data_IF_221125109274
#
_entry.id   IF_221125109274
#
_cell.length_a   1.000
_cell.length_b   1.000
_cell.length_c   1.000
_cell.angle_alpha   90.00
_cell.angle_beta   90.00
_cell.angle_gamma   90.00
#
_symmetry.space_group_name_H-M   'P 1'
#
loop_
_entity.id
_entity.type
_entity.pdbx_description
1 polymer ?
#
# COMPACT_ATOMS: atom_id res chain seq x y z
N UNK A 1 9.35 10.92 -36.79
CA UNK A 1 9.28 9.81 -36.11
C UNK A 1 8.60 9.93 -34.90
N UNK A 2 7.57 9.54 -34.70
CA UNK A 2 6.79 9.13 -34.07
C UNK A 2 7.52 7.61 -33.31
N UNK A 3 7.82 7.80 -32.51
CA UNK A 3 8.62 6.50 -31.52
C UNK A 3 6.97 5.75 -30.97
N UNK A 4 6.97 4.77 -30.86
CA UNK A 4 6.54 3.70 -30.23
C UNK A 4 6.18 4.08 -28.67
N UNK A 5 4.88 4.68 -28.50
CA UNK A 5 4.35 5.34 -27.01
C UNK A 5 5.28 4.00 -26.26
N UNK A 6 5.26 4.08 -24.78
CA UNK A 6 5.57 2.78 -23.70
C UNK A 6 3.72 2.83 -23.38
N UNK A 7 3.85 1.56 -23.27
CA UNK A 7 2.32 1.59 -22.75
C UNK A 7 2.36 1.59 -21.12
N UNK A 8 1.61 2.28 -20.23
CA UNK A 8 1.33 1.91 -18.76
C UNK A 8 -0.02 1.70 -18.79
N UNK A 9 -0.27 0.77 -17.73
CA UNK A 9 -1.33 0.66 -16.51
C UNK A 9 -1.38 1.15 -15.77
N UNK A 10 -2.84 1.87 -15.32
CA UNK A 10 -2.77 2.29 -14.02
C UNK A 10 -3.96 1.06 -13.69
N UNK A 11 -3.25 -0.03 -12.43
CA UNK A 11 -4.25 -0.57 -11.73
C UNK A 11 -4.77 0.26 -10.39
N UNK A 12 -6.56 0.11 -10.55
CA UNK A 12 -6.97 0.60 -9.23
C UNK A 12 -7.82 -1.33 -8.59
N UNK A 13 -7.69 -1.79 -7.34
CA UNK A 13 -8.76 -2.91 -7.21
C UNK A 13 -9.75 -1.97 -6.12
N UNK A 14 -10.53 -2.36 -5.75
CA UNK A 14 -11.41 -1.97 -5.04
C UNK A 14 -12.50 -2.97 -4.67
N UNK A 15 -13.38 -2.73 -3.20
CA UNK A 15 -14.37 -3.97 -2.97
C UNK A 15 -15.16 -2.79 -2.42
N UNK A 16 -16.78 -2.48 -2.85
CA UNK A 16 -18.00 -1.97 -2.09
C UNK A 16 -16.74 -0.72 -1.62
N UNK A 17 -16.88 -0.05 -2.00
CA UNK A 17 -16.01 1.33 -2.18
C UNK A 17 -16.79 2.48 -2.96
N UNK A 18 -17.65 2.65 -3.36
CA UNK A 18 -18.06 3.52 -4.79
C UNK A 18 -17.38 5.12 -4.21
N UNK A 19 -17.67 5.27 -3.02
CA UNK A 19 -16.76 7.25 -2.94
C UNK A 19 -15.84 6.93 -3.08
N UNK A 20 -15.05 6.08 -2.52
CA UNK A 20 -13.83 6.36 -1.67
C UNK A 20 -13.38 6.03 -3.59
N UNK A 21 -13.76 5.08 -4.34
CA UNK A 21 -13.30 5.09 -5.77
C UNK A 21 -13.57 6.03 -6.29
N UNK A 22 -14.43 6.58 -5.94
CA UNK A 22 -14.99 7.96 -7.21
C UNK A 22 -13.95 8.95 -7.25
N UNK A 23 -13.32 9.60 -5.40
CA UNK A 23 -12.30 10.58 -5.17
C UNK A 23 -11.11 9.96 -5.93
N UNK A 24 -10.74 9.10 -5.70
CA UNK A 24 -9.65 8.72 -6.47
C UNK A 24 -9.77 8.36 -7.89
N UNK A 25 -10.89 8.00 -8.99
CA UNK A 25 -10.59 8.45 -10.15
C UNK A 25 -11.06 9.81 -10.81
N UNK A 26 -11.71 10.64 -10.05
CA UNK A 26 -11.43 12.00 -10.32
C UNK A 26 -9.99 12.73 -10.03
N UNK A 27 -8.97 12.02 -8.99
CA UNK A 27 -7.93 12.54 -9.20
C UNK A 27 -7.12 12.43 -10.55
N UNK A 28 -7.35 11.02 -10.81
CA UNK A 28 -6.98 10.65 -12.15
C UNK A 28 -6.98 11.48 -13.57
N UNK A 29 -7.75 12.37 -13.14
CA UNK A 29 -8.50 13.05 -14.55
C UNK A 29 -7.36 14.93 -14.28
N UNK A 30 -6.92 14.54 -13.48
CA UNK A 30 -5.39 15.71 -13.44
C UNK A 30 -4.16 15.47 -13.91
N UNK A 31 -4.20 14.01 -14.13
CA UNK A 31 -2.47 13.19 -14.43
C UNK A 31 -2.11 13.97 -14.85
N UNK A 32 -0.92 14.63 -15.19
CA UNK A 32 0.21 14.98 -16.52
C UNK A 32 0.79 13.55 -17.03
N UNK A 33 0.35 13.40 -17.96
CA UNK A 33 0.74 12.36 -19.01
C UNK A 33 2.09 12.70 -19.98
N UNK A 34 2.83 12.16 -19.76
CA UNK A 34 4.25 12.64 -21.01
C UNK A 34 3.44 12.56 -22.47
N UNK A 35 3.90 12.67 -23.24
CA UNK A 35 3.34 12.82 -24.88
C UNK A 35 4.28 11.10 -25.22
N UNK A 36 5.40 10.76 -25.12
CA UNK A 36 5.72 9.25 -25.04
C UNK A 36 4.88 8.15 -24.61
N UNK A 37 3.74 8.15 -23.58
CA UNK A 37 3.13 7.34 -22.78
C UNK A 37 1.71 7.05 -23.18
N UNK A 38 1.85 5.80 -23.14
CA UNK A 38 0.43 5.69 -23.54
C UNK A 38 -0.46 5.28 -22.21
N UNK A 39 -1.17 5.99 -21.41
CA UNK A 39 -2.09 5.45 -20.08
C UNK A 39 -3.49 4.83 -20.43
N UNK A 40 -3.70 3.49 -19.80
CA UNK A 40 -4.71 2.54 -20.06
C UNK A 40 -5.30 2.59 -17.86
N UNK A 41 -6.38 2.83 -17.80
CA UNK A 41 -6.96 2.24 -16.34
C UNK A 41 -7.50 1.39 -16.63
N UNK A 42 -7.11 0.01 -15.37
CA UNK A 42 -7.92 -0.55 -15.21
C UNK A 42 -8.07 -1.04 -13.59
N UNK A 43 -9.69 -0.82 -14.03
CA UNK A 43 -10.56 -0.60 -12.14
C UNK A 43 -10.93 -2.63 -12.31
N UNK A 44 -10.88 -3.10 -11.27
CA UNK A 44 -11.00 -4.48 -10.64
C UNK A 44 -11.40 -4.79 -9.41
N UNK A 45 -12.69 -4.72 -9.75
CA UNK A 45 -13.58 -5.18 -8.08
C UNK A 45 -13.24 -6.61 -7.83
N UNK A 46 -13.11 -6.58 -6.60
CA UNK A 46 -12.75 -8.18 -5.73
C UNK A 46 -14.36 -8.62 -5.36
N UNK A 47 -14.85 -8.77 -6.15
CA UNK A 47 -16.04 -9.12 -5.75
C UNK A 47 -16.56 -10.47 -6.90
N UNK A 48 -18.09 -10.93 -6.94
CA UNK A 48 -18.47 -11.66 -7.77
C UNK A 48 -18.83 -11.36 -8.85
N UNK A 49 -19.46 -9.82 -8.70
CA UNK A 49 -20.27 -9.27 -9.73
C UNK A 49 -20.13 -7.82 -9.56
N UNK A 50 -19.66 -7.18 -10.99
CA UNK A 50 -19.70 -5.62 -11.33
C UNK A 50 -20.83 -4.81 -10.94
N UNK A 51 -20.64 -3.73 -9.40
CA UNK A 51 -21.29 -3.45 -9.00
C UNK A 51 -21.30 -1.89 -9.08
N UNK A 52 -19.85 -1.12 -9.66
CA UNK A 52 -19.62 -0.15 -9.74
C UNK A 52 -19.65 0.84 -10.70
N UNK A 53 -20.84 -0.17 -11.65
CA UNK A 53 -21.07 0.45 -13.18
C UNK A 53 -20.88 1.86 -13.40
N UNK A 54 -22.28 2.47 -12.51
CA UNK A 54 -22.04 4.25 -12.49
C UNK A 54 -20.71 4.68 -12.12
N UNK A 55 -20.01 4.39 -11.28
CA UNK A 55 -18.83 5.33 -10.89
C UNK A 55 -18.22 5.23 -12.19
N UNK A 56 -17.97 3.95 -12.87
CA UNK A 56 -16.68 3.72 -13.86
C UNK A 56 -18.09 4.34 -15.14
N UNK A 57 -18.78 4.95 -15.21
CA UNK A 57 -19.30 5.39 -16.52
C UNK A 57 -19.24 7.05 -16.46
N UNK A 58 -19.42 7.22 -15.07
CA UNK A 58 -18.66 8.73 -14.51
C UNK A 58 -17.37 8.84 -14.51
N UNK A 59 -16.46 8.38 -14.84
CA UNK A 59 -14.76 8.41 -14.94
C UNK A 59 -14.64 8.34 -16.19
N UNK A 60 -15.31 7.90 -17.21
CA UNK A 60 -15.04 7.83 -19.13
C UNK A 60 -15.96 8.55 -19.50
N UNK A 61 -16.40 9.73 -18.93
CA UNK A 61 -17.12 10.91 -19.27
C UNK A 61 -15.98 11.99 -19.21
N UNK A 62 -15.10 11.70 -17.89
CA UNK A 62 -14.15 12.90 -17.98
C UNK A 62 -12.83 12.52 -18.96
N UNK A 63 -12.63 11.39 -18.95
CA UNK A 63 -11.29 10.52 -18.95
C UNK A 63 -11.41 10.44 -20.59
N UNK A 64 -11.19 11.47 -21.30
CA UNK A 64 -11.56 10.98 -23.01
C UNK A 64 -10.83 10.80 -23.86
N UNK A 65 -9.28 10.57 -23.45
CA UNK A 65 -8.26 10.08 -24.33
C UNK A 65 -7.92 8.75 -23.93
N UNK A 66 -7.45 8.02 -22.78
CA UNK A 66 -7.27 6.80 -22.19
C UNK A 66 -8.05 5.42 -22.08
N UNK A 67 -8.08 4.38 -22.27
CA UNK A 67 -9.22 3.58 -22.16
C UNK A 67 -8.80 3.09 -20.54
N UNK A 68 -10.31 2.83 -20.42
CA UNK A 68 -10.95 2.49 -18.91
C UNK A 68 -11.58 1.05 -19.15
N UNK A 69 -10.62 -0.03 -18.71
CA UNK A 69 -11.22 -0.97 -17.88
C UNK A 69 -11.71 -1.69 -16.97
N UNK A 70 -12.69 -2.31 -16.91
CA UNK A 70 -13.46 -2.23 -15.81
C UNK A 70 -13.72 -4.20 -15.56
N UNK A 71 -12.85 -4.48 -14.89
CA UNK A 71 -12.95 -6.16 -14.89
C UNK A 71 -13.20 -6.38 -13.08
N UNK A 72 -13.83 -7.53 -13.15
CA UNK A 72 -13.92 -8.29 -11.44
C UNK A 72 -13.27 -9.39 -11.28
N UNK A 73 -12.77 -9.66 -10.18
CA UNK A 73 -11.95 -11.08 -9.92
C UNK A 73 -12.40 -11.22 -8.54
N UNK A 74 -13.42 -13.15 -8.48
CA UNK A 74 -14.32 -13.63 -7.84
C UNK A 74 -13.88 -14.01 -6.75
N UNK A 75 -12.06 -14.35 -6.66
CA UNK A 75 -11.99 -14.83 -5.71
C UNK A 75 -11.19 -13.91 -5.10
N UNK A 76 -11.62 -14.03 -3.62
CA UNK A 76 -11.68 -12.79 -2.23
C UNK A 76 -10.06 -12.81 -1.87
N UNK A 77 -9.68 -11.56 -1.85
CA UNK A 77 -8.24 -11.17 -1.09
C UNK A 77 -7.70 -10.86 -2.18
N UNK A 78 -6.72 -9.74 -1.57
CA UNK A 78 -6.11 -8.27 -1.96
C UNK A 78 -5.05 -9.19 -3.24
N UNK A 79 -4.13 -10.03 -2.63
CA UNK A 79 -3.18 -10.41 -3.47
C UNK A 79 -4.29 -10.95 -4.66
N UNK A 80 -5.13 -11.70 -4.67
CA UNK A 80 -6.10 -12.05 -6.04
C UNK A 80 -6.45 -11.27 -6.99
N UNK A 81 -7.05 -9.99 -6.08
CA UNK A 81 -7.11 -9.10 -7.20
C UNK A 81 -6.05 -8.25 -7.67
N UNK A 82 -4.87 -8.09 -7.12
CA UNK A 82 -3.69 -7.25 -7.02
C UNK A 82 -2.80 -8.96 -8.35
N UNK A 83 -2.81 -9.61 -8.48
CA UNK A 83 -2.54 -10.49 -9.48
C UNK A 83 -3.29 -10.82 -11.12
N UNK A 84 -4.95 -10.55 -10.72
CA UNK A 84 -5.30 -9.96 -11.67
C UNK A 84 -5.29 -9.12 -12.59
N UNK A 85 -5.17 -7.95 -11.78
CA UNK A 85 -4.39 -6.75 -12.72
C UNK A 85 -3.20 -6.88 -13.45
N UNK A 86 -1.47 -7.82 -12.52
CA UNK A 86 -0.57 -7.82 -13.26
C UNK A 86 -0.74 -9.07 -14.03
N UNK A 87 -1.89 -9.74 -14.05
CA UNK A 87 -1.70 -10.90 -14.88
C UNK A 87 -2.18 -9.65 -16.61
N UNK A 88 -3.24 -9.15 -16.14
CA UNK A 88 -3.66 -8.81 -17.19
C UNK A 88 -3.23 -7.84 -17.81
N UNK A 89 -1.86 -6.95 -17.43
CA UNK A 89 -0.97 -6.03 -17.82
C UNK A 89 0.29 -6.84 -18.18
N UNK A 90 0.20 -8.19 -17.99
CA UNK A 90 1.61 -8.81 -18.43
C UNK A 90 0.78 -9.57 -20.18
N UNK A 91 -0.30 -9.94 -19.95
CA UNK A 91 -1.26 -10.85 -21.13
C UNK A 91 -1.29 -9.31 -22.50
N UNK A 92 -1.63 -7.90 -22.20
CA UNK A 92 -1.73 -7.26 -23.00
C UNK A 92 -0.84 -6.38 -23.00
N UNK A 93 0.38 -7.01 -22.89
CA UNK A 93 1.75 -6.35 -23.12
C UNK A 93 1.88 -5.25 -23.38
N UNK A 94 1.77 -4.63 -21.77
CA UNK A 94 1.83 -3.16 -20.92
C UNK A 94 3.10 -3.01 -20.75
N UNK A 95 4.43 -2.27 -20.79
CA UNK A 95 5.43 -2.34 -20.63
C UNK A 95 5.77 -1.73 -19.08
N UNK A 96 4.99 -1.10 -18.61
CA UNK A 96 4.76 -0.60 -16.69
C UNK A 96 3.29 -1.20 -16.43
N UNK A 97 3.32 -0.87 -14.95
CA UNK A 97 2.23 -1.33 -14.22
C UNK A 97 2.02 -0.22 -12.43
N UNK A 98 1.16 0.58 -12.81
CA UNK A 98 1.44 1.35 -11.44
C UNK A 98 0.03 0.99 -11.05
N UNK A 99 0.06 1.10 -9.42
CA UNK A 99 -0.75 1.10 -8.46
C UNK A 99 -0.90 2.70 -7.37
N UNK A 100 -2.52 2.62 -7.59
CA UNK A 100 -3.30 3.22 -6.32
C UNK A 100 -4.42 2.99 -5.60
N UNK A 101 -4.12 2.11 -4.57
CA UNK A 101 -5.88 2.01 -3.90
C UNK A 101 -6.77 2.62 -3.58
N UNK A 102 -7.83 1.94 -3.60
CA UNK A 102 -9.31 2.87 -3.74
C UNK A 102 -9.37 4.19 -3.07
N UNK A 103 -8.89 3.84 -1.69
CA UNK A 103 -9.00 4.96 -0.75
C UNK A 103 -7.60 5.84 -0.80
N UNK A 104 -6.94 6.14 -1.71
CA UNK A 104 -6.24 6.93 -1.96
C UNK A 104 -6.74 8.66 -3.09
N UNK A 105 -5.77 9.32 -3.19
CA UNK A 105 -6.42 10.39 -4.52
C UNK A 105 -4.28 10.96 -4.14
N UNK A 106 -4.57 10.90 -5.93
CA UNK A 106 -2.69 11.32 -6.51
C UNK A 106 -2.96 12.55 -6.88
N UNK A 107 -1.65 13.18 -6.51
CA UNK A 107 -1.17 14.73 -7.44
C UNK A 107 -1.04 14.53 -8.69
N UNK A 108 -0.97 15.70 -9.33
CA UNK A 108 -1.01 15.77 -11.20
C UNK A 108 0.01 15.18 -11.69
N UNK A 109 1.09 15.51 -10.78
CA UNK A 109 2.68 14.33 -11.23
C UNK A 109 2.78 13.44 -10.78
N UNK A 110 1.83 12.55 -9.71
CA UNK A 110 2.41 11.29 -9.46
C UNK A 110 2.96 10.16 -10.27
N UNK A 111 2.74 10.22 -11.52
CA UNK A 111 2.68 9.38 -12.70
C UNK A 111 4.08 10.10 -13.03
N UNK A 112 4.08 11.13 -13.28
CA UNK A 112 5.25 11.71 -13.85
C UNK A 112 6.86 11.46 -12.93
N UNK A 113 6.47 11.60 -12.10
CA UNK A 113 7.21 11.90 -10.57
C UNK A 113 7.95 10.21 -10.55
N UNK A 114 6.92 8.98 -10.71
CA UNK A 114 7.10 7.73 -10.73
C UNK A 114 8.04 7.49 -11.99
N UNK A 115 7.39 7.96 -13.03
CA UNK A 115 8.45 7.33 -13.96
C UNK A 115 9.83 8.36 -14.27
N UNK A 116 10.04 9.20 -14.25
CA UNK A 116 11.41 9.65 -13.95
C UNK A 116 12.77 9.46 -13.00
N UNK A 117 11.92 8.66 -11.86
CA UNK A 117 12.37 8.19 -10.84
C UNK A 117 12.94 6.42 -11.49
N UNK A 118 12.19 6.25 -11.61
CA UNK A 118 12.02 4.66 -12.28
C UNK A 118 13.17 4.34 -13.62
N UNK A 119 12.90 5.57 -14.30
CA UNK A 119 13.57 5.38 -16.04
C UNK A 119 15.16 6.18 -15.81
N UNK A 120 14.94 7.05 -14.78
CA UNK A 120 16.88 7.64 -14.54
C UNK A 120 17.56 6.94 -13.64
N UNK A 121 17.63 5.74 -13.02
CA UNK A 121 18.20 4.73 -11.95
C UNK A 121 17.40 3.45 -12.66
N UNK A 122 16.72 3.06 -13.41
CA UNK A 122 16.66 1.66 -14.50
C UNK A 122 15.75 0.66 -13.05
N UNK A 123 14.91 1.22 -12.81
CA UNK A 123 14.94 0.61 -11.50
C UNK A 123 13.28 -0.47 -11.95
N UNK A 124 13.64 -1.95 -11.62
CA UNK A 124 12.36 -2.73 -11.66
C UNK A 124 11.10 -2.30 -10.88
N UNK A 125 11.62 -1.65 -9.18
CA UNK A 125 10.25 -1.47 -8.68
C UNK A 125 10.09 -0.10 -8.29
N UNK A 126 9.64 1.03 -8.09
CA UNK A 126 9.73 2.48 -7.34
C UNK A 126 8.65 2.34 -6.79
N UNK A 127 8.93 2.88 -5.08
CA UNK A 127 7.71 3.55 -4.63
C UNK A 127 7.57 4.38 -4.14
N UNK A 128 6.81 5.30 -3.55
CA UNK A 128 6.72 6.96 -3.24
C UNK A 128 5.66 6.89 -2.08
N UNK A 129 5.84 8.01 -1.73
CA UNK A 129 5.06 8.41 0.06
C UNK A 129 3.26 8.19 0.03
N UNK A 130 2.59 7.86 0.99
CA UNK A 130 1.57 7.79 0.52
C UNK A 130 1.19 8.47 2.02
N UNK A 131 0.66 9.97 2.07
CA UNK A 131 0.50 10.63 3.01
C UNK A 131 -0.72 10.93 3.06
N UNK A 132 -1.35 11.25 4.86
CA UNK A 132 -2.79 10.89 4.80
C UNK A 132 -3.83 12.24 4.55
N UNK A 133 -4.47 11.64 3.91
CA UNK A 133 -5.68 13.07 3.53
C UNK A 133 -5.99 14.28 4.88
N UNK A 134 -5.84 15.08 5.09
CA UNK A 134 -6.38 15.82 5.79
C UNK A 134 -8.21 15.71 5.98
N UNK A 135 -8.72 15.78 7.00
CA UNK A 135 -10.49 15.35 6.87
C UNK A 135 -10.94 16.18 6.54
N UNK A 136 -12.23 15.70 6.07
CA UNK A 136 -13.08 16.59 5.22
C UNK A 136 -13.67 17.49 6.52
N UNK A 137 -14.26 16.84 7.40
CA UNK A 137 -15.33 17.22 8.64
C UNK A 137 -14.25 17.48 9.63
N UNK A 138 -15.17 18.37 10.34
CA UNK A 138 -14.88 18.60 11.72
C UNK A 138 -14.76 17.46 12.70
N UNK A 139 -13.26 16.23 13.14
CA UNK A 139 -13.52 15.36 13.95
C UNK A 139 -13.50 16.21 15.21
N UNK A 140 -14.96 14.82 15.74
CA UNK A 140 -14.61 14.98 17.05
C UNK A 140 -13.66 15.32 17.62
N UNK A 141 -12.85 15.81 19.45
CA UNK A 141 -11.72 16.06 19.76
C UNK A 141 -10.46 15.03 19.82
N UNK A 142 -11.76 13.29 20.08
CA UNK A 142 -10.97 12.26 20.52
C UNK A 142 -9.94 11.74 19.40
N UNK A 143 -11.30 11.89 18.20
CA UNK A 143 -10.97 11.02 16.90
C UNK A 143 -9.79 12.23 16.15
N UNK A 144 -9.70 13.87 16.61
CA UNK A 144 -8.41 14.25 15.97
C UNK A 144 -7.30 13.68 16.51
N UNK A 145 -7.52 13.89 18.21
CA UNK A 145 -5.89 13.62 18.34
C UNK A 145 -5.70 12.19 18.28
N UNK A 146 -6.52 10.98 17.87
CA UNK A 146 -6.06 9.95 17.11
C UNK A 146 -5.47 10.21 15.43
N UNK A 147 -6.32 11.36 15.28
CA UNK A 147 -5.60 11.66 13.36
C UNK A 147 -4.44 12.07 13.78
N UNK A 148 -3.97 12.96 14.32
CA UNK A 148 -2.91 14.04 14.38
C UNK A 148 -1.76 12.71 14.85
N UNK A 149 -2.32 12.41 15.78
CA UNK A 149 -0.95 10.87 16.22
C UNK A 149 -0.79 9.83 15.10
N UNK A 150 -1.55 9.73 14.55
CA UNK A 150 -1.35 8.78 13.26
C UNK A 150 -0.62 9.56 12.12
N UNK A 151 -1.25 10.86 11.55
CA UNK A 151 0.00 11.75 10.86
C UNK A 151 1.31 11.99 11.05
N UNK A 152 1.43 12.20 12.61
CA UNK A 152 2.64 12.22 12.82
C UNK A 152 3.72 11.11 13.05
N UNK A 153 3.15 10.00 13.20
CA UNK A 153 4.21 8.50 12.93
C UNK A 153 3.77 8.00 11.39
N UNK A 154 2.90 8.59 10.17
CA UNK A 154 3.40 8.88 9.18
C UNK A 154 4.22 9.65 8.42
N UNK A 155 4.03 11.10 8.53
CA UNK A 155 5.24 12.21 8.59
C UNK A 155 6.55 11.96 8.88
N UNK A 156 6.67 10.95 9.95
CA UNK A 156 8.07 10.84 10.80
C UNK A 156 8.34 9.07 9.97
N UNK A 157 7.92 8.18 9.52
CA UNK A 157 8.10 7.49 8.27
C UNK A 157 8.80 7.66 6.91
N UNK A 158 7.81 8.75 6.62
CA UNK A 158 8.19 10.00 5.48
C UNK A 158 9.36 10.30 5.46
N UNK A 159 9.79 10.87 6.86
CA UNK A 159 10.88 11.68 6.68
C UNK A 159 12.06 11.05 6.78
N UNK A 160 12.16 9.61 7.85
CA UNK A 160 13.20 8.67 7.50
C UNK A 160 13.38 7.77 6.32
N UNK A 161 12.62 7.61 5.45
CA UNK A 161 12.17 7.23 3.60
C UNK A 161 13.36 8.68 2.86
N UNK A 162 12.75 9.97 2.87
CA UNK A 162 13.41 10.93 2.17
C UNK A 162 15.42 10.73 2.83
N UNK A 163 15.35 10.54 4.02
CA UNK A 163 16.93 11.01 4.30
C UNK A 163 17.63 9.41 3.86
N UNK A 164 16.84 8.70 3.52
CA UNK A 164 17.78 7.41 2.95
C UNK A 164 17.78 7.40 1.48
N UNK A 165 16.38 8.35 0.53
CA UNK A 165 16.61 8.76 -0.44
C UNK A 165 18.02 9.54 -0.84
N UNK A 166 17.85 10.92 0.26
CA UNK A 166 18.93 11.85 -0.16
C UNK A 166 20.68 11.53 0.16
N UNK A 167 20.26 9.94 0.96
CA UNK A 167 21.62 9.28 0.78
C UNK A 167 22.05 8.44 0.02
N UNK A 168 21.31 8.51 -1.27
CA UNK A 168 21.37 7.28 -2.26
C UNK A 168 21.27 5.73 -1.81
N UNK A 169 20.62 5.38 -0.60
CA UNK A 169 20.29 4.34 0.02
C UNK A 169 18.41 4.00 0.01
N UNK A 170 17.81 4.24 -0.99
CA UNK A 170 16.68 4.25 -1.29
C UNK A 170 15.93 3.06 -1.45
N UNK A 171 17.39 1.97 -2.04
CA UNK A 171 16.93 0.53 -2.32
C UNK A 171 17.00 -0.26 -0.81
N UNK A 172 17.15 0.27 0.09
CA UNK A 172 16.27 -0.55 1.69
C UNK A 172 15.29 -0.11 1.78
N UNK A 173 14.45 0.89 1.30
CA UNK A 173 13.28 1.17 1.57
C UNK A 173 12.04 0.30 1.16
N UNK A 174 11.27 -0.52 2.10
CA UNK A 174 10.71 -1.49 1.83
C UNK A 174 9.40 -0.59 1.12
N UNK A 175 8.49 -1.37 0.26
CA UNK A 175 7.51 -0.40 -1.02
C UNK A 175 6.48 -1.38 -0.26
N UNK A 176 5.21 -0.38 -0.47
CA UNK A 176 3.95 -0.85 -0.13
C UNK A 176 3.12 -0.48 -1.77
N UNK A 177 1.95 -1.33 -2.11
CA UNK A 177 1.99 -0.98 -3.33
C UNK A 177 0.49 0.08 -3.54
N UNK A 178 0.42 0.37 -2.21
CA UNK A 178 -0.34 2.37 -2.80
C UNK A 178 0.02 2.96 -3.23
N UNK A 179 1.29 3.30 -3.53
CA UNK A 179 1.78 4.08 -4.35
C UNK A 179 3.32 3.04 -4.96
N UNK A 180 3.25 2.71 -6.19
CA UNK A 180 4.35 1.74 -6.74
C UNK A 180 3.87 1.75 -8.17
N UNK A 181 5.28 1.50 -8.89
CA UNK A 181 5.41 1.30 -10.04
C UNK A 181 6.49 0.09 -10.52
N UNK A 182 5.75 -0.48 -11.06
CA UNK A 182 6.69 -1.93 -11.55
C UNK A 182 7.21 -2.12 -12.82
N UNK A 183 8.27 -2.32 -13.53
CA UNK A 183 8.93 -2.72 -14.98
C UNK A 183 8.10 -4.25 -15.14
N UNK A 184 7.51 -4.53 -16.19
CA UNK A 184 6.56 -5.52 -16.23
C UNK A 184 7.71 -6.57 -17.10
N UNK A 185 8.60 -6.27 -17.73
CA UNK A 185 9.59 -7.06 -18.47
C UNK A 185 10.34 -8.43 -16.98
N UNK A 186 10.59 -7.64 -15.51
CA UNK A 186 10.65 -7.91 -14.84
C UNK A 186 10.01 -9.38 -13.98
N UNK A 187 8.83 -8.71 -14.18
CA UNK A 187 7.94 -9.58 -13.87
C UNK A 187 7.63 -10.97 -14.66
N UNK A 188 7.57 -10.61 -16.27
CA UNK A 188 7.52 -11.81 -17.24
C UNK A 188 8.93 -12.34 -17.03
N UNK A 189 9.69 -12.43 -16.59
CA UNK A 189 11.51 -12.67 -16.69
C UNK A 189 11.19 -13.70 -15.41
N UNK A 190 10.36 -12.96 -14.16
CA UNK A 190 10.90 -13.75 -12.93
C UNK A 190 9.93 -14.59 -12.55
N UNK A 191 8.48 -14.44 -13.37
CA UNK A 191 7.20 -15.02 -12.93
C UNK A 191 6.83 -14.22 -11.59
N UNK A 192 7.02 -13.48 -10.58
CA UNK A 192 6.85 -13.00 -9.54
C UNK A 192 4.90 -13.05 -9.67
N UNK A 193 4.54 -12.97 -8.32
CA UNK A 193 3.17 -12.88 -8.42
C UNK A 193 3.53 -12.86 -6.34
N UNK A 194 1.80 -11.94 -6.09
CA UNK A 194 1.56 -11.99 -4.70
C UNK A 194 0.85 -13.43 -4.35
N UNK A 195 1.41 -13.36 -3.22
CA UNK A 195 1.02 -14.49 -2.50
C UNK A 195 -0.24 -14.41 -2.13
N UNK A 196 -1.21 -15.34 -2.68
CA UNK A 196 -2.49 -15.50 -2.36
C UNK A 196 -2.96 -16.44 -1.17
N UNK A 197 -1.88 -17.52 -1.05
CA UNK A 197 -1.91 -18.12 0.30
C UNK A 197 -2.24 -17.21 1.90
N UNK A 198 -2.13 -15.77 1.80
CA UNK A 198 -1.95 -15.17 2.80
C UNK A 198 -3.24 -14.52 2.74
N UNK A 199 -4.21 -14.48 1.94
CA UNK A 199 -5.65 -14.52 1.82
C UNK A 199 -5.96 -12.99 2.12
N UNK A 200 -7.17 -12.99 3.22
CA UNK A 200 -7.54 -11.47 3.59
C UNK A 200 -6.60 -11.47 4.92
N UNK A 201 -5.08 -11.67 5.04
CA UNK A 201 -4.45 -11.10 6.58
C UNK A 201 -3.45 -10.03 5.96
N UNK A 202 -3.24 -9.70 5.26
CA UNK A 202 -2.27 -8.65 4.67
C UNK A 202 -1.13 -9.05 4.40
N UNK A 203 0.01 -8.37 4.38
CA UNK A 203 1.18 -8.60 3.87
C UNK A 203 1.67 -8.85 2.38
N UNK A 204 1.05 -9.29 1.71
CA UNK A 204 1.45 -9.66 0.72
C UNK A 204 2.22 -8.67 -0.37
N UNK A 205 2.05 -7.19 -0.17
CA UNK A 205 3.17 -6.04 -0.23
C UNK A 205 4.59 -6.37 -0.08
N UNK A 206 4.35 -6.79 0.71
CA UNK A 206 5.63 -7.00 1.72
C UNK A 206 5.94 -8.58 1.20
N UNK A 207 5.54 -9.02 0.65
CA UNK A 207 6.11 -10.46 0.58
C UNK A 207 6.33 -10.08 -0.63
N UNK A 208 6.14 -9.53 -1.82
CA UNK A 208 6.12 -9.56 -2.92
C UNK A 208 7.47 -8.65 -2.78
N UNK A 209 7.52 -7.72 -2.21
CA UNK A 209 9.19 -6.54 -2.30
C UNK A 209 10.02 -7.61 -1.98
N UNK A 210 10.11 -8.69 -0.79
CA UNK A 210 11.34 -9.34 -0.36
C UNK A 210 11.52 -10.24 -1.52
N UNK A 211 10.42 -10.77 -2.13
CA UNK A 211 10.75 -12.25 -3.02
C UNK A 211 11.49 -11.62 -4.53
N UNK A 212 10.75 -10.22 -4.86
CA UNK A 212 11.90 -9.55 -5.66
C UNK A 212 13.19 -9.20 -5.12
N UNK A 213 13.32 -8.70 -4.33
CA UNK A 213 14.82 -8.27 -3.68
C UNK A 213 15.69 -9.96 -3.91
N UNK A 214 14.97 -10.89 -3.35
CA UNK A 214 15.82 -12.45 -3.45
C UNK A 214 16.14 -12.87 -4.64
N UNK A 215 15.17 -12.39 -5.62
CA UNK A 215 15.72 -12.55 -7.25
C UNK A 215 16.54 -11.13 -7.73
N UNK A 216 17.24 -10.25 -6.95
CA UNK A 216 17.78 -9.55 -8.00
C UNK A 216 16.93 -8.02 -8.35
N UNK A 217 15.65 -7.91 -8.13
CA UNK A 217 15.29 -6.66 -8.25
C UNK A 217 16.30 -5.49 -8.06
N UNK A 218 16.39 -4.71 -8.85
CA UNK A 218 16.55 -3.10 -8.40
C UNK A 218 15.88 -2.63 -8.18
N UNK A 219 15.52 -1.83 -6.75
CA UNK A 219 14.51 -0.95 -6.44
C UNK A 219 14.93 0.23 -5.75
N UNK A 220 13.57 1.51 -6.01
CA UNK A 220 13.87 2.73 -5.38
C UNK A 220 12.60 3.16 -5.22
N UNK A 221 12.98 4.13 -4.49
CA UNK A 221 11.71 5.44 -4.28
C UNK A 221 12.09 6.87 -4.27
N UNK A 222 10.72 7.41 -4.44
CA UNK A 222 10.95 9.06 -4.67
C UNK A 222 10.45 9.90 -3.81
N UNK A 223 10.64 10.68 -3.64
CA UNK A 223 10.06 11.55 -2.31
C UNK A 223 8.99 12.66 -2.96
N UNK A 224 8.79 12.44 -4.40
CA UNK A 224 8.00 13.55 -5.11
C UNK A 224 6.54 13.08 -6.14
N UNK A 225 6.46 11.91 -6.17
CA UNK A 225 5.31 11.05 -6.19
C UNK A 225 4.23 11.27 -5.35
N UNK A 226 3.22 12.11 -5.13
CA UNK A 226 2.38 11.97 -4.09
C UNK A 226 1.09 11.37 -3.85
N UNK A 227 1.06 10.51 -2.96
CA UNK A 227 -0.72 9.58 -2.95
C UNK A 227 -1.45 10.47 -1.29
N UNK A 228 -2.25 11.22 -1.12
CA UNK A 228 -2.75 10.96 -0.11
C UNK A 228 -4.12 9.64 0.36
N UNK A 229 -3.81 9.13 1.31
CA UNK A 229 -4.65 8.25 1.95
C UNK A 229 -5.95 8.59 2.67
N UNK A 230 -6.92 8.21 2.52
CA UNK A 230 -8.27 8.91 3.38
C UNK A 230 -8.43 7.97 4.44
N UNK A 231 -7.96 8.32 5.72
CA UNK A 231 -8.44 7.35 6.76
C UNK A 231 -10.16 7.12 7.31
N UNK A 232 -10.61 6.61 7.15
CA UNK A 232 -12.09 6.10 7.45
C UNK A 232 -12.08 6.59 8.89
N UNK A 233 -13.24 6.81 9.32
CA UNK A 233 -13.71 7.58 10.71
C UNK A 233 -13.52 6.32 11.86
N UNK A 234 -14.05 4.94 11.17
CA UNK A 234 -14.47 3.72 11.69
C UNK A 234 -12.60 3.21 12.43
N UNK A 235 -11.20 3.61 11.51
CA UNK A 235 -10.08 3.68 11.65
C UNK A 235 -9.49 4.24 12.66
N UNK A 236 -10.21 5.64 13.02
CA UNK A 236 -9.65 6.48 14.28
C UNK A 236 -10.33 5.60 15.83
N UNK A 237 -9.33 5.26 15.91
CA UNK A 237 -9.66 4.53 17.45
C UNK A 237 -8.49 3.46 17.61
N UNK A 238 -7.69 3.71 18.70
CA UNK A 238 -6.61 3.14 19.47
C UNK A 238 -6.66 1.40 19.60
N UNK A 239 -7.45 1.14 19.54
CA UNK A 239 -7.92 -0.21 19.44
C UNK A 239 -7.60 -0.69 17.98
N UNK A 240 -8.60 0.11 16.85
CA UNK A 240 -7.59 -0.53 15.84
C UNK A 240 -6.43 -0.63 15.80
N UNK A 241 -5.48 0.43 15.88
CA UNK A 241 -3.55 0.09 15.44
C UNK A 241 -3.38 -0.95 16.52
N UNK A 242 -3.76 -1.13 17.73
CA UNK A 242 -3.68 -2.06 19.07
C UNK A 242 -3.73 -3.55 17.76
N UNK A 243 -5.42 -3.68 17.24
CA UNK A 243 -5.37 -5.00 16.60
C UNK A 243 -4.92 -5.33 15.18
N UNK A 244 -4.76 -4.83 14.38
CA UNK A 244 -3.85 -4.29 13.48
C UNK A 244 -2.30 -4.83 13.14
N UNK A 245 -1.81 -4.23 14.41
CA UNK A 245 -0.33 -4.30 14.79
C UNK A 245 -0.21 -6.02 15.20
N UNK A 246 -1.09 -6.44 16.02
CA UNK A 246 -1.60 -7.33 16.99
C UNK A 246 -1.60 -8.76 15.99
N UNK A 247 -2.43 -8.41 14.78
CA UNK A 247 -2.56 -9.13 13.74
C UNK A 247 -1.69 -9.15 12.99
N UNK A 248 -0.72 -8.04 12.57
CA UNK A 248 0.49 -8.58 11.66
C UNK A 248 1.43 -9.47 12.63
N UNK A 249 1.80 -8.90 13.55
CA UNK A 249 2.99 -9.54 14.46
C UNK A 249 2.48 -11.18 14.91
N UNK A 250 1.77 -11.86 14.91
CA UNK A 250 0.77 -12.89 14.22
C UNK A 250 1.06 -13.76 13.45
N UNK A 251 0.98 -13.00 12.19
CA UNK A 251 1.58 -13.41 10.26
C UNK A 251 2.67 -13.53 10.65
N UNK A 252 3.66 -12.43 11.10
CA UNK A 252 5.13 -12.43 10.99
C UNK A 252 5.96 -13.50 11.86
N UNK A 253 5.12 -13.65 12.85
CA UNK A 253 5.51 -15.19 13.79
C UNK A 253 5.36 -16.70 13.11
N UNK A 254 4.50 -16.41 12.31
CA UNK A 254 3.91 -17.88 11.26
C UNK A 254 4.84 -17.92 10.69
N UNK A 255 5.81 -16.92 9.52
CA UNK A 255 6.53 -16.65 8.40
C UNK A 255 8.03 -17.12 9.08
N UNK A 256 8.33 -16.74 10.54
CA UNK A 256 9.56 -16.75 10.35
C UNK A 256 9.71 -18.39 11.43
N UNK A 257 8.39 -18.88 11.64
CA UNK A 257 8.36 -20.56 11.77
C UNK A 257 8.66 -20.97 10.67
N UNK A 258 8.08 -21.21 9.34
CA UNK A 258 8.00 -21.30 8.01
C UNK A 258 9.22 -21.02 7.57
N UNK A 259 9.90 -20.52 7.94
CA UNK A 259 11.67 -20.14 7.56
C UNK A 259 12.48 -21.44 8.88
N UNK A 260 12.20 -21.69 9.63
CA UNK A 260 12.95 -22.16 10.72
C UNK A 260 14.14 -21.54 11.27
N UNK A 261 13.47 -20.06 11.69
CA UNK A 261 13.94 -18.76 12.25
C UNK A 261 13.38 -18.86 13.87
N UNK A 262 12.72 -20.18 14.25
CA UNK A 262 12.14 -19.92 15.76
C UNK A 262 12.64 -19.91 16.96
N UNK A 263 14.18 -20.22 16.86
CA UNK A 263 15.05 -19.79 17.74
C UNK A 263 15.45 -18.23 18.26
N UNK A 264 15.16 -17.51 17.10
CA UNK A 264 15.19 -16.11 17.85
C UNK A 264 13.70 -15.54 18.32
N UNK A 265 12.60 -16.00 18.86
CA UNK A 265 11.37 -15.52 19.78
C UNK A 265 11.66 -15.06 20.85
N UNK A 266 12.31 -15.32 21.95
CA UNK A 266 12.71 -14.87 23.04
C UNK A 266 12.98 -13.32 23.24
N UNK A 267 14.29 -13.48 22.08
CA UNK A 267 15.08 -11.98 21.64
C UNK A 267 13.90 -10.82 20.95
N UNK A 268 13.28 -11.42 20.36
CA UNK A 268 11.87 -11.04 19.63
C UNK A 268 10.88 -10.49 20.62
N UNK A 269 10.25 -10.94 21.75
CA UNK A 269 9.71 -10.84 22.92
C UNK A 269 9.91 -9.45 23.81
N UNK A 270 11.73 -9.77 24.12
CA UNK A 270 11.95 -8.63 25.28
C UNK A 270 12.44 -7.23 24.33
N UNK A 271 12.54 -7.44 22.64
CA UNK A 271 12.55 -6.19 22.37
C UNK A 271 11.23 -5.18 22.47
N UNK A 272 10.12 -6.16 22.33
CA UNK A 272 8.69 -5.24 22.57
C UNK A 272 8.44 -5.00 23.59
N UNK A 273 8.94 -5.63 24.56
CA UNK A 273 8.95 -5.54 26.16
C UNK A 273 9.29 -3.83 26.32
N UNK A 274 10.25 -3.81 25.74
CA UNK A 274 11.52 -3.08 25.99
C UNK A 274 10.81 -1.43 24.93
N UNK A 275 10.27 -1.81 23.79
CA UNK A 275 9.40 -0.82 23.41
C UNK A 275 8.01 -0.01 23.88
N UNK A 276 7.44 -1.26 24.30
CA UNK A 276 6.50 -0.97 24.94
C UNK A 276 7.14 0.24 26.40
N UNK A 277 7.72 -0.14 26.93
CA UNK A 277 8.35 0.03 28.19
C UNK A 277 8.80 1.84 27.62
N UNK A 278 9.10 1.69 26.75
CA UNK A 278 10.18 3.03 26.44
C UNK A 278 9.42 4.37 25.94
N UNK A 279 8.33 3.49 25.16
CA UNK A 279 7.18 4.20 24.82
C UNK A 279 6.10 4.91 25.53
N UNK A 280 5.99 4.29 26.38
CA UNK A 280 5.55 4.81 27.87
C UNK A 280 5.78 5.56 28.11
N UNK A 281 7.25 5.35 28.72
CA UNK A 281 8.36 6.28 29.27
C UNK A 281 7.93 7.62 28.62
N UNK A 282 8.31 7.48 26.91
CA UNK A 282 8.33 9.20 26.55
C UNK A 282 6.73 9.68 25.80
N UNK A 283 6.13 9.36 26.57
CA UNK A 283 4.26 9.49 26.20
C UNK A 283 4.41 11.30 26.22
N UNK A 284 5.16 12.09 27.52
CA UNK A 284 4.90 13.10 27.18
C UNK A 284 5.57 14.12 26.43
N UNK A 285 6.30 13.83 25.48
CA UNK A 285 7.42 14.27 24.68
C UNK A 285 6.61 13.87 23.34
N UNK A 286 6.10 12.64 22.87
CA UNK A 286 5.40 11.81 21.94
C UNK A 286 4.17 12.65 21.12
N UNK A 287 3.12 13.20 22.91
CA UNK A 287 2.36 13.51 23.05
C UNK A 287 1.05 12.35 22.25
N UNK A 288 0.10 12.79 21.17
CA UNK A 288 -0.72 12.37 20.24
C UNK A 288 -0.10 11.01 19.52
N UNK A 289 1.62 11.32 19.12
CA UNK A 289 2.34 10.19 18.23
C UNK A 289 2.24 9.08 19.42
N UNK A 290 2.49 8.97 20.78
CA UNK A 290 3.14 8.43 21.46
C UNK A 290 2.21 7.14 21.67
N UNK A 291 0.52 7.62 21.86
CA UNK A 291 -0.58 6.95 21.79
C UNK A 291 -0.84 6.59 21.51
N UNK A 292 -0.28 6.34 19.80
CA UNK A 292 -0.41 5.70 18.84
C UNK A 292 0.38 4.22 18.86
N UNK A 293 2.01 4.94 19.26
CA UNK A 293 3.21 4.00 19.18
C UNK A 293 2.70 3.21 20.46
N UNK A 294 2.41 3.12 21.70
CA UNK A 294 1.91 2.37 22.78
C UNK A 294 0.97 1.44 22.43
N UNK A 295 -0.32 1.94 21.66
CA UNK A 295 -1.07 0.75 20.97
C UNK A 295 -0.88 0.07 20.10
N UNK A 296 0.21 0.69 19.58
CA UNK A 296 0.84 -0.58 18.24
C UNK A 296 2.24 -1.28 18.97
N UNK A 297 2.37 -0.52 19.83
CA UNK A 297 3.47 -2.03 20.68
C UNK A 297 3.00 -3.42 21.71
N UNK A 298 1.78 -2.32 22.32
CA UNK A 298 1.08 -3.51 22.83
C UNK A 298 0.59 -4.22 22.18
N UNK A 299 0.01 -3.89 20.73
CA UNK A 299 -0.48 -5.31 19.80
C UNK A 299 0.39 -5.79 19.37
N UNK A 300 1.62 -5.34 19.25
CA UNK A 300 2.78 -6.25 18.54
C UNK A 300 3.18 -7.33 19.72
N UNK A 301 3.32 -6.96 21.30
CA UNK A 301 3.96 -7.67 21.80
C UNK A 301 3.11 -8.87 21.78
N UNK A 302 1.39 -8.47 21.97
CA UNK A 302 0.48 -9.53 22.17
C UNK A 302 -0.17 -10.86 20.80
N UNK A 303 0.21 -10.11 19.76
CA UNK A 303 0.15 -10.54 18.91
C UNK A 303 1.68 -11.49 18.31
N UNK A 304 2.45 -10.98 18.77
CA UNK A 304 3.51 -11.87 18.98
C UNK A 304 3.32 -13.18 19.73
N UNK A 305 3.28 -13.12 20.91
CA UNK A 305 2.65 -14.05 22.44
C UNK A 305 1.89 -14.54 21.69
N UNK A 306 0.53 -14.52 21.13
CA UNK A 306 -0.65 -15.37 20.71
C UNK A 306 0.01 -15.97 19.28
N UNK A 307 1.04 -15.97 18.36
CA UNK A 307 1.39 -16.75 17.23
C UNK A 307 1.90 -18.00 17.77
N UNK A 308 3.06 -17.48 18.86
CA UNK A 308 3.49 -18.41 19.86
C UNK A 308 2.28 -19.74 20.45
N UNK A 309 1.30 -18.99 20.88
CA UNK A 309 -0.06 -20.07 21.21
C UNK A 309 -0.79 -20.41 20.04
N UNK A 310 -0.16 -20.36 18.74
CA UNK A 310 -0.78 -20.92 17.13
C UNK A 310 -2.26 -19.74 17.02
N UNK A 311 -1.97 -18.49 17.31
CA UNK A 311 -3.64 -18.54 16.98
C UNK A 311 -2.61 -17.68 15.65
N UNK A 312 -3.81 -17.21 14.44
CA UNK A 312 -3.71 -17.14 13.23
C UNK A 312 -4.31 -15.66 13.13
N UNK A 313 -3.81 -14.91 12.10
CA UNK A 313 -4.32 -13.34 11.79
C UNK A 313 -5.81 -13.86 10.76
N UNK A 314 -6.33 -12.47 11.15
CA UNK A 314 -7.86 -12.13 10.32
C UNK A 314 -8.04 -11.07 10.39
N UNK A 315 -7.16 -10.27 9.64
CA UNK A 315 -7.36 -8.73 9.85
C UNK A 315 -8.63 -7.99 8.77
N UNK A 316 -7.88 -8.40 7.79
CA UNK A 316 -9.29 -8.20 6.34
C UNK A 316 -10.75 -8.52 6.50
N UNK A 317 -11.08 -9.45 7.17
CA UNK A 317 -12.61 -10.08 6.92
C UNK A 317 -13.52 -8.38 7.06
N UNK A 318 -13.30 -7.73 7.57
CA UNK A 318 -14.30 -6.26 7.67
C UNK A 318 -13.99 -5.41 6.72
N UNK A 319 -14.64 -4.85 5.84
CA UNK A 319 -14.42 -3.84 4.82
C UNK A 319 -14.44 -2.59 5.59
N UNK A 320 -13.79 -1.43 5.90
CA UNK A 320 -14.13 -0.58 6.83
C UNK A 320 -14.20 0.75 5.45
N UNK A 321 -14.69 1.43 5.37
CA UNK A 321 -15.23 2.54 4.24
C UNK A 321 -15.63 2.34 2.90
N UNK A 322 -16.86 3.22 3.80
CA UNK A 322 -17.73 3.97 2.35
C UNK A 322 -17.43 5.28 2.21
#
# INVERSE_FOLDING_TARGET
>A
MTGLKRKVLIGTITRNRPIMLQNLLKSYTNLIVPDNIDVSFLITENNNEKTLHNVIAEFQRYNITSEVIYTNEPALGIASARNHVLNYAIDHKYDILTFADDDEQVEPDWLLELLKERDSKNLDIVGSPVRFAAPLDKLHWWKNIIWRGVNQVNQGAEKRARTLYDQGKASKLKLATGSWMANLDFFRLTGLRFDTSLGQAGGEDWQLWQDAKEVGAQTGWTPYAIAYETIPLSRLKLSYYYRRTRDHARMVYHERLKKGKAGRTFGSVLSRIYKVLTSTLLLPLQKERGLITIAANLGGLVGFIEGAFGKKSAHYINIDGN
#
